data_IF_184979694044
#
_entry.id   IF_184979694044
#
_cell.length_a   1.000
_cell.length_b   1.000
_cell.length_c   1.000
_cell.angle_alpha   90.00
_cell.angle_beta   90.00
_cell.angle_gamma   90.00
#
_symmetry.space_group_name_H-M   'P 1'
#
loop_
_entity.id
_entity.type
_entity.pdbx_description
1 polymer ?
#
# COMPACT_ATOMS: atom_id res chain seq x y z
N UNK A 1 -43.92 11.69 -43.10
CA UNK A 1 -43.40 10.92 -42.47
C UNK A 1 -44.11 11.00 -40.86
N UNK A 2 -44.49 9.80 -39.75
CA UNK A 2 -44.85 9.54 -39.43
C UNK A 2 -44.23 8.87 -38.36
N UNK A 3 -44.79 10.42 -37.18
CA UNK A 3 -43.99 10.05 -35.97
C UNK A 3 -44.71 8.85 -34.75
N UNK A 4 -43.96 7.53 -34.28
CA UNK A 4 -44.26 6.56 -33.85
C UNK A 4 -43.83 7.18 -31.80
N UNK A 5 -44.82 7.77 -31.18
CA UNK A 5 -44.63 7.33 -29.75
C UNK A 5 -44.65 6.20 -29.23
N UNK A 6 -43.65 5.75 -28.99
CA UNK A 6 -43.50 4.63 -27.76
C UNK A 6 -43.92 5.15 -26.63
N UNK A 7 -44.82 4.80 -25.82
CA UNK A 7 -44.58 5.22 -24.44
C UNK A 7 -43.83 4.09 -23.22
N UNK A 8 -42.94 5.23 -23.07
CA UNK A 8 -41.94 4.53 -21.98
C UNK A 8 -42.86 4.53 -20.52
N UNK A 9 -42.87 3.28 -19.94
CA UNK A 9 -43.62 2.72 -18.65
C UNK A 9 -42.03 3.22 -17.97
N UNK A 10 -42.70 4.00 -16.88
CA UNK A 10 -41.41 4.27 -15.81
C UNK A 10 -41.82 3.26 -14.64
N UNK A 11 -40.77 2.27 -15.19
CA UNK A 11 -40.37 1.41 -13.86
C UNK A 11 -39.64 2.03 -12.65
N UNK A 12 -39.69 2.16 -11.47
CA UNK A 12 -39.26 2.84 -10.59
C UNK A 12 -38.46 1.64 -9.88
N UNK A 13 -37.54 1.62 -10.00
CA UNK A 13 -36.41 0.93 -9.60
C UNK A 13 -36.32 1.18 -8.29
N UNK A 14 -36.63 0.62 -7.21
CA UNK A 14 -35.75 1.08 -5.82
C UNK A 14 -34.64 0.78 -5.78
N UNK A 15 -33.76 1.43 -5.89
CA UNK A 15 -32.37 1.72 -5.95
C UNK A 15 -31.77 1.44 -4.25
N UNK A 16 -31.89 -0.13 -3.61
CA UNK A 16 -31.48 -0.08 -2.24
C UNK A 16 -29.74 0.84 -2.68
N UNK A 17 -29.87 1.55 -1.28
CA UNK A 17 -28.31 1.83 -1.32
C UNK A 17 -27.98 1.31 -0.61
N UNK A 18 -26.57 0.31 -1.31
CA UNK A 18 -25.96 -0.44 -1.17
C UNK A 18 -24.91 0.24 -0.93
N UNK A 19 -24.49 1.13 0.58
CA UNK A 19 -22.94 2.10 0.75
C UNK A 19 -21.96 1.15 0.86
N UNK A 20 -21.15 1.17 -0.21
CA UNK A 20 -19.37 0.75 -0.38
C UNK A 20 -19.15 0.64 0.76
N UNK A 21 -19.04 -0.08 1.66
CA UNK A 21 -18.23 0.24 2.71
C UNK A 21 -16.89 0.38 2.14
N UNK A 22 -15.98 1.19 2.87
CA UNK A 22 -14.76 1.90 2.43
C UNK A 22 -13.79 0.63 2.29
N UNK A 23 -13.66 -0.28 1.14
CA UNK A 23 -12.95 -1.06 1.45
C UNK A 23 -10.94 -0.74 1.23
N UNK A 24 -10.35 -0.64 2.30
CA UNK A 24 -9.08 0.14 2.10
C UNK A 24 -8.34 0.06 1.34
N UNK A 25 -8.11 1.60 0.34
CA UNK A 25 -7.35 1.17 -0.46
C UNK A 25 -5.82 0.89 -0.24
N UNK A 26 -5.24 -0.35 -0.26
CA UNK A 26 -4.38 -0.94 0.18
C UNK A 26 -4.25 -2.28 0.37
N UNK A 27 -5.75 -3.04 0.45
CA UNK A 27 -5.53 -4.57 0.86
C UNK A 27 -4.96 -4.99 -0.74
N UNK A 28 -4.06 -5.95 -0.61
CA UNK A 28 -3.65 -7.27 -1.43
C UNK A 28 -4.90 -8.16 -1.13
N UNK A 29 -5.72 -8.24 -1.88
CA UNK A 29 -7.02 -9.15 -1.12
C UNK A 29 -6.96 -10.65 -0.93
N UNK A 30 -6.89 -10.59 0.61
CA UNK A 30 -7.17 -11.74 1.59
C UNK A 30 -5.41 -12.21 1.65
N UNK A 31 -4.34 -11.58 1.77
CA UNK A 31 -2.93 -11.88 2.17
C UNK A 31 -2.97 -11.16 3.31
N UNK A 32 -2.19 -11.80 5.08
CA UNK A 32 -2.05 -10.47 5.58
C UNK A 32 -0.62 -10.58 5.59
N UNK A 33 -0.32 -9.30 5.62
CA UNK A 33 1.14 -8.72 5.64
C UNK A 33 1.52 -8.62 6.50
N UNK A 34 1.04 -8.38 8.21
CA UNK A 34 0.95 -7.91 9.46
C UNK A 34 2.57 -8.66 9.71
N UNK A 35 2.62 -9.51 10.09
CA UNK A 35 3.92 -10.38 10.48
C UNK A 35 4.95 -9.85 9.78
N UNK A 36 4.84 -9.89 8.40
CA UNK A 36 5.96 -8.89 7.64
C UNK A 36 6.36 -7.47 8.01
N UNK A 37 5.32 -6.72 8.01
CA UNK A 37 5.69 -5.51 8.10
C UNK A 37 6.18 -5.20 9.78
N UNK A 38 5.52 -5.72 10.90
CA UNK A 38 5.88 -5.91 12.10
C UNK A 38 7.82 -6.39 12.24
N UNK A 39 8.14 -7.47 11.33
CA UNK A 39 9.37 -7.66 11.15
C UNK A 39 10.16 -6.35 10.59
N UNK A 40 9.52 -5.80 9.42
CA UNK A 40 10.38 -4.63 8.92
C UNK A 40 10.15 -4.20 9.76
N UNK A 41 9.15 -3.18 10.71
CA UNK A 41 9.54 -2.14 11.59
C UNK A 41 10.58 -2.22 13.08
N UNK A 42 10.41 -3.63 13.31
CA UNK A 42 11.60 -3.69 14.34
C UNK A 42 12.98 -3.77 13.89
N UNK A 43 13.44 -3.62 12.03
CA UNK A 43 14.64 -3.93 11.55
C UNK A 43 14.95 -2.94 10.86
N UNK A 44 13.84 -1.92 10.68
CA UNK A 44 14.11 -0.20 10.39
C UNK A 44 14.13 0.73 11.19
N UNK A 45 13.59 0.10 12.36
CA UNK A 45 13.67 1.67 13.67
C UNK A 45 13.48 0.86 14.59
N UNK A 46 13.48 -0.47 15.02
CA UNK A 46 13.14 -0.95 16.42
C UNK A 46 12.05 -0.32 17.13
N UNK A 47 10.95 -0.42 16.13
CA UNK A 47 9.42 0.40 16.43
C UNK A 47 9.62 1.86 16.72
N UNK A 48 10.47 2.38 16.85
CA UNK A 48 10.31 4.32 16.73
C UNK A 48 9.25 4.62 15.75
N UNK A 49 8.07 5.06 15.61
CA UNK A 49 7.74 6.07 15.13
C UNK A 49 8.50 7.20 14.47
N UNK A 50 9.09 7.69 15.41
CA UNK A 50 9.47 9.18 15.02
C UNK A 50 11.20 9.21 14.51
N UNK A 51 11.50 7.57 14.51
CA UNK A 51 12.91 7.71 13.66
C UNK A 51 13.44 8.29 12.49
N UNK A 52 14.38 8.56 12.61
CA UNK A 52 14.64 9.44 11.22
C UNK A 52 16.36 9.48 11.17
N UNK A 53 17.05 8.74 9.94
CA UNK A 53 18.25 8.27 9.66
C UNK A 53 18.17 9.19 7.82
N UNK A 54 19.25 10.15 7.63
CA UNK A 54 18.94 10.80 6.57
C UNK A 54 17.55 11.31 6.37
N UNK A 55 17.12 10.84 5.25
CA UNK A 55 15.93 10.59 4.21
C UNK A 55 14.71 10.07 4.95
N UNK A 56 15.44 8.80 5.62
CA UNK A 56 14.13 7.82 5.71
C UNK A 56 13.99 8.22 7.24
N UNK A 57 12.53 8.22 7.27
CA UNK A 57 11.44 8.87 8.48
C UNK A 57 10.36 7.72 9.18
N UNK A 58 10.51 7.71 9.93
CA UNK A 58 9.28 6.60 10.37
C UNK A 58 9.61 5.58 10.96
N UNK A 59 8.37 4.68 11.64
CA UNK A 59 8.83 3.56 12.02
C UNK A 59 9.30 2.03 10.43
N UNK A 60 8.53 2.69 9.80
CA UNK A 60 9.09 1.73 8.49
C UNK A 60 10.04 2.40 7.29
N UNK A 61 11.06 3.57 7.82
CA UNK A 61 11.42 3.80 7.20
C UNK A 61 11.98 4.41 5.76
N UNK A 62 10.38 5.31 6.10
CA UNK A 62 9.95 5.61 4.38
C UNK A 62 10.54 7.02 3.56
N UNK A 63 11.15 7.06 2.66
CA UNK A 63 11.69 8.06 2.10
C UNK A 63 10.85 8.52 1.48
N UNK A 64 11.15 9.77 0.75
CA UNK A 64 10.38 10.68 -0.33
C UNK A 64 9.77 10.38 -1.58
N UNK A 65 10.86 9.53 -2.10
CA UNK A 65 10.32 8.70 -3.25
C UNK A 65 8.92 7.84 -3.33
N UNK A 66 9.82 7.46 -2.11
CA UNK A 66 8.41 6.00 -1.77
C UNK A 66 7.28 6.78 -1.42
N UNK A 67 6.80 7.97 -0.62
CA UNK A 67 5.97 8.62 -0.52
C UNK A 67 5.39 9.20 -2.00
N UNK A 68 5.98 9.77 -2.97
CA UNK A 68 5.92 9.96 -3.83
C UNK A 68 5.43 8.50 -5.06
N UNK A 69 6.07 7.46 -4.67
CA UNK A 69 5.45 6.17 -5.47
C UNK A 69 4.02 5.48 -5.38
N UNK A 70 3.92 6.10 -4.16
CA UNK A 70 2.62 5.95 -3.35
C UNK A 70 1.53 6.94 -3.91
N UNK A 71 1.48 7.97 -4.19
CA UNK A 71 0.81 9.21 -4.76
C UNK A 71 0.52 9.00 -6.03
N UNK A 72 1.67 8.41 -6.84
CA UNK A 72 1.56 8.04 -8.21
C UNK A 72 0.84 7.14 -8.64
N UNK A 73 0.74 6.03 -7.67
CA UNK A 73 -0.21 4.39 -7.80
C UNK A 73 -1.70 5.24 -7.37
N UNK A 74 -2.14 6.25 -6.33
CA UNK A 74 -3.09 6.75 -6.66
C UNK A 74 -3.71 7.27 -7.22
N UNK A 75 -2.67 7.84 -7.76
CA UNK A 75 -3.33 8.95 -9.04
C UNK A 75 -3.83 8.24 -10.15
N UNK A 76 -2.87 7.12 -11.03
CA UNK A 76 -3.48 6.17 -11.52
C UNK A 76 -4.68 5.46 -11.36
N UNK A 77 -5.11 4.96 -10.17
CA UNK A 77 -6.37 4.75 -9.38
C UNK A 77 -7.65 5.21 -9.60
N UNK A 78 -7.44 6.70 -10.14
CA UNK A 78 -8.24 8.12 -9.97
C UNK A 78 -8.61 8.32 -8.51
N UNK A 79 -7.62 7.48 -7.35
CA UNK A 79 -7.95 7.78 -5.89
C UNK A 79 -8.01 9.74 -5.37
N UNK A 80 -8.40 9.89 -4.51
CA UNK A 80 -8.58 11.06 -4.36
C UNK A 80 -6.94 11.57 -3.13
N UNK A 81 -7.35 10.21 -2.71
CA UNK A 81 -6.11 10.46 -1.56
C UNK A 81 -4.68 10.71 -1.70
N UNK A 82 -4.25 11.42 -0.82
CA UNK A 82 -2.63 11.64 -0.99
C UNK A 82 -1.86 11.56 0.11
N UNK A 83 -0.49 11.04 0.35
CA UNK A 83 -0.22 11.00 1.26
C UNK A 83 1.34 12.11 1.45
N UNK A 84 1.60 12.79 2.33
CA UNK A 84 2.45 13.96 2.50
C UNK A 84 3.51 13.73 3.21
N UNK A 85 4.42 14.06 3.25
CA UNK A 85 5.98 13.66 3.79
C UNK A 85 5.68 13.50 5.66
N UNK A 86 5.21 14.37 6.14
CA UNK A 86 4.44 14.73 7.68
C UNK A 86 3.95 12.81 7.82
N UNK A 87 3.16 12.01 6.98
CA UNK A 87 2.41 11.09 7.17
C UNK A 87 3.60 9.68 7.49
N UNK A 88 4.55 10.06 6.95
CA UNK A 88 5.82 8.76 7.70
C UNK A 88 5.79 8.49 9.48
N UNK A 89 5.78 9.57 9.72
CA UNK A 89 5.62 9.54 11.40
C UNK A 89 4.61 8.70 11.70
N UNK A 90 3.54 8.38 11.41
CA UNK A 90 1.96 7.65 11.48
C UNK A 90 2.08 6.08 11.12
N UNK A 91 2.11 5.12 12.32
CA UNK A 91 2.47 4.03 11.91
C UNK A 91 1.23 3.58 10.93
N UNK A 92 0.11 3.67 11.16
CA UNK A 92 -1.12 3.30 10.36
C UNK A 92 -1.05 3.59 8.48
N UNK A 93 -0.67 5.06 8.58
CA UNK A 93 -0.33 5.42 7.03
C UNK A 93 1.25 4.69 6.61
N UNK A 94 2.12 4.06 7.35
CA UNK A 94 2.97 3.98 7.02
C UNK A 94 2.57 2.52 6.70
N UNK A 95 2.07 1.46 7.22
CA UNK A 95 1.50 0.44 6.96
C UNK A 95 0.96 0.70 5.60
N UNK A 96 -0.33 1.32 5.40
CA UNK A 96 -1.44 1.87 4.34
C UNK A 96 0.06 1.91 2.79
N UNK A 97 0.92 2.73 3.23
CA UNK A 97 2.24 2.99 2.04
C UNK A 97 2.18 1.53 1.61
N UNK A 98 3.14 0.62 2.64
CA UNK A 98 3.53 -0.28 2.34
C UNK A 98 2.43 -1.64 1.69
N UNK A 99 1.67 -1.73 1.86
CA UNK A 99 0.54 -2.17 1.51
C UNK A 99 -0.17 -1.78 -0.01
N UNK A 100 0.18 -0.30 -0.41
CA UNK A 100 0.09 0.42 -1.53
C UNK A 100 0.94 0.04 -2.64
N UNK A 101 2.27 -0.14 -2.13
CA UNK A 101 3.63 -0.87 -2.83
C UNK A 101 3.64 -2.19 -3.13
N UNK A 102 3.13 -2.96 -2.56
CA UNK A 102 2.90 -3.85 -2.68
C UNK A 102 1.82 -4.93 -3.63
N UNK A 103 0.57 -3.96 -3.41
CA UNK A 103 -0.46 -4.06 -3.93
C UNK A 103 -0.15 -3.72 -6.25
N UNK A 104 0.85 -2.73 -5.96
CA UNK A 104 1.58 -2.69 -7.10
C UNK A 104 2.41 -3.61 -8.05
N UNK A 105 3.40 -3.96 -7.00
CA UNK A 105 4.75 -4.56 -7.43
C UNK A 105 4.67 -5.72 -7.04
N UNK A 106 3.56 -6.28 -6.30
CA UNK A 106 3.93 -7.60 -5.82
C UNK A 106 2.15 -8.32 -5.33
N UNK A 107 2.00 -8.37 -6.78
CA UNK A 107 0.63 -9.00 -6.70
C UNK A 107 0.19 -10.44 -6.91
N UNK A 108 1.30 -11.20 -6.68
CA UNK A 108 1.12 -12.53 -6.22
C UNK A 108 1.51 -12.63 -4.66
N UNK A 109 1.44 -11.62 -3.77
CA UNK A 109 1.67 -11.69 -2.50
C UNK A 109 2.98 -12.60 -2.08
N UNK A 110 4.25 -12.42 -2.48
CA UNK A 110 5.64 -13.33 -2.04
C UNK A 110 5.88 -12.59 -1.20
N UNK A 111 6.55 -13.16 -0.43
CA UNK A 111 7.12 -12.26 0.96
C UNK A 111 8.60 -12.42 0.80
N UNK A 112 9.08 -12.57 0.13
CA UNK A 112 11.01 -12.70 -0.41
C UNK A 112 10.72 -11.49 -0.88
N UNK A 113 9.85 -11.42 -2.09
CA UNK A 113 9.93 -10.46 -2.89
C UNK A 113 9.27 -9.20 -2.49
N UNK A 114 8.63 -9.01 -1.79
CA UNK A 114 7.92 -7.95 -0.64
C UNK A 114 9.55 -7.41 0.11
N UNK A 115 9.87 -8.47 0.87
CA UNK A 115 11.00 -8.06 1.69
C UNK A 115 12.20 -6.73 0.97
N UNK A 116 12.20 -7.58 -0.15
CA UNK A 116 13.44 -6.76 -0.88
C UNK A 116 13.07 -5.87 -1.89
N UNK A 117 12.19 -5.36 -1.93
CA UNK A 117 11.05 -4.46 -2.99
C UNK A 117 11.41 -3.40 -1.57
N UNK A 118 11.13 -3.52 -0.62
CA UNK A 118 10.69 -2.62 0.96
C UNK A 118 12.42 -1.88 0.76
N UNK A 119 13.60 -2.95 0.86
CA UNK A 119 14.55 -2.67 1.20
C UNK A 119 15.22 -1.81 -0.39
N UNK A 120 15.33 -2.44 -1.75
CA UNK A 120 15.92 -2.46 -2.78
C UNK A 120 15.67 -1.82 -3.95
N UNK A 121 13.94 -1.05 -3.92
CA UNK A 121 13.05 -0.81 -4.99
C UNK A 121 12.86 -2.08 -5.78
N UNK A 122 12.13 -1.49 -6.76
CA UNK A 122 11.37 -2.75 -7.84
C UNK A 122 12.46 -3.20 -8.49
N UNK A 123 13.98 -3.12 -8.99
CA UNK A 123 14.67 -3.27 -9.37
C UNK A 123 16.09 -3.90 -8.52
N UNK A 124 15.60 -4.33 -7.34
CA UNK A 124 16.43 -4.58 -6.16
C UNK A 124 17.17 -5.70 -6.78
N UNK A 125 18.63 -5.76 -6.46
CA UNK A 125 19.61 -7.12 -6.67
C UNK A 125 18.89 -7.81 -4.83
N UNK A 126 19.02 -9.54 -5.64
CA UNK A 126 18.78 -10.42 -4.70
C UNK A 126 20.28 -10.04 -3.51
N UNK A 127 21.50 -10.32 -4.26
CA UNK A 127 22.70 -10.21 -3.42
C UNK A 127 23.06 -9.21 -2.74
N UNK A 128 22.74 -7.71 -2.74
CA UNK A 128 22.29 -6.36 -2.26
C UNK A 128 21.75 -6.82 -1.23
N UNK A 129 20.33 -7.15 -1.32
CA UNK A 129 19.24 -7.15 -0.33
C UNK A 129 19.27 -8.52 0.88
N UNK A 130 20.47 -9.37 -0.09
CA UNK A 130 20.16 -10.57 1.12
C UNK A 130 20.49 -10.27 2.80
N UNK A 131 21.30 -9.48 2.99
CA UNK A 131 21.52 -9.32 4.56
C UNK A 131 20.07 -8.72 4.77
N UNK A 132 19.31 -7.60 4.57
CA UNK A 132 18.17 -7.08 4.64
C UNK A 132 17.69 -8.05 5.14
N UNK A 133 16.86 -8.88 4.23
CA UNK A 133 15.93 -9.98 3.91
C UNK A 133 16.24 -11.19 5.02
N UNK A 134 17.74 -11.15 5.20
CA UNK A 134 17.82 -12.15 6.75
C UNK A 134 17.33 -11.85 7.87
N UNK A 135 17.76 -10.56 8.29
CA UNK A 135 17.50 -9.43 9.38
C UNK A 135 15.87 -10.06 10.07
N UNK A 136 14.87 -9.38 8.69
CA UNK A 136 13.86 -9.36 8.51
C UNK A 136 13.07 -10.67 8.85
N UNK A 137 13.33 -11.51 8.42
CA UNK A 137 12.88 -13.11 8.44
C UNK A 137 13.87 -13.77 9.86
N UNK A 138 14.40 -12.98 10.96
CA UNK A 138 14.59 -13.22 12.23
C UNK A 138 13.58 -12.86 12.86
N UNK A 139 13.17 -11.80 12.55
CA UNK A 139 11.84 -11.17 13.42
C UNK A 139 10.87 -11.55 12.87
N UNK A 140 10.17 -12.84 11.97
CA UNK A 140 9.39 -13.26 11.65
C UNK A 140 8.65 -14.31 12.38
N UNK A 141 9.42 -14.54 13.84
CA UNK A 141 8.93 -15.91 14.21
C UNK A 141 7.80 -16.01 15.18
#
# INVERSE_FOLDING_TARGET
MKYFFKKLSLSVMLLASVTPKAVAEGSSAGFDWTPVMEAIMQVESGGNPRAVSGNSVGIMQITPIAVKECNIILERRKSKKRYTLNDRYSVEKSKEMFLLIMSRYNPSNDVEKGIRIWNGGCNYSVRATNGYYNKVMRHMK
#
